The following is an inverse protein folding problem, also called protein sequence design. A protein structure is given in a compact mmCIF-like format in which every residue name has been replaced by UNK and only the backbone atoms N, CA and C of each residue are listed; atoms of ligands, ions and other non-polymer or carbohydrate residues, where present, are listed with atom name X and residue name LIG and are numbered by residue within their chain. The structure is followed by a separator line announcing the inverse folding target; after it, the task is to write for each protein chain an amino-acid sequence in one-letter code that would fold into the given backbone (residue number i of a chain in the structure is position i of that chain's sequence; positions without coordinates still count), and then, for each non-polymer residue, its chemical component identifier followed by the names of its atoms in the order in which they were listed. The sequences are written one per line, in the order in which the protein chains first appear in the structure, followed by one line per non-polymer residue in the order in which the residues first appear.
data_IF_123142237172
#
_entry.id   IF_123142237172
#
_cell.length_a   1.000
_cell.length_b   1.000
_cell.length_c   1.000
_cell.angle_alpha   90.00
_cell.angle_beta   90.00
_cell.angle_gamma   90.00
#
_symmetry.space_group_name_H-M   'P 1'
#
loop_
_entity.id
_entity.type
_entity.pdbx_description
1 polymer ?
#
# COMPACT_ATOMS: atom_id res chain seq x y z
N UNK A 1 56.09 -4.60 -21.77
CA UNK A 1 55.22 -3.87 -20.96
C UNK A 1 53.64 -4.79 -21.36
N UNK A 2 53.62 -5.96 -20.62
CA UNK A 2 52.12 -6.53 -21.18
C UNK A 2 50.99 -5.94 -20.86
N UNK A 3 50.10 -5.74 -21.35
CA UNK A 3 48.49 -4.77 -21.52
C UNK A 3 47.44 -5.92 -21.93
N UNK A 4 47.18 -6.69 -20.79
CA UNK A 4 46.04 -7.38 -20.62
C UNK A 4 44.87 -6.47 -19.88
N UNK A 5 44.18 -6.52 -20.52
CA UNK A 5 42.68 -5.26 -20.20
C UNK A 5 41.75 -5.43 -21.06
N UNK A 6 40.54 -6.26 -20.77
CA UNK A 6 38.75 -6.08 -21.01
C UNK A 6 38.24 -6.25 -22.29
N UNK A 7 38.05 -7.47 -23.06
CA UNK A 7 37.31 -7.71 -23.37
C UNK A 7 35.66 -6.82 -22.83
N UNK A 8 35.21 -5.75 -23.12
CA UNK A 8 33.98 -5.50 -23.03
C UNK A 8 33.11 -6.54 -24.06
N UNK A 9 32.55 -7.86 -23.26
CA UNK A 9 32.04 -8.42 -23.26
C UNK A 9 30.30 -8.36 -23.25
N UNK A 10 29.76 -7.48 -23.70
CA UNK A 10 28.41 -6.91 -23.71
C UNK A 10 27.81 -8.32 -23.45
N UNK A 11 27.46 -8.67 -22.29
CA UNK A 11 26.41 -10.23 -21.58
C UNK A 11 25.37 -10.23 -22.27
N UNK A 12 25.99 -11.17 -23.22
CA UNK A 12 24.56 -12.07 -23.52
C UNK A 12 23.38 -12.18 -22.42
N UNK A 13 22.55 -11.95 -22.09
CA UNK A 13 21.20 -11.96 -21.32
C UNK A 13 21.03 -13.68 -21.41
N UNK A 14 21.31 -14.41 -20.57
CA UNK A 14 21.04 -15.82 -21.08
C UNK A 14 19.68 -16.11 -20.96
N UNK A 15 19.47 -16.70 -22.00
CA UNK A 15 18.20 -17.71 -22.76
C UNK A 15 16.80 -17.64 -21.32
N UNK A 16 16.78 -17.81 -20.05
CA UNK A 16 16.56 -17.61 -18.68
C UNK A 16 16.27 -16.31 -18.31
N UNK A 17 17.01 -15.53 -18.88
CA UNK A 17 16.72 -14.05 -18.14
C UNK A 17 16.38 -13.53 -19.33
N UNK A 18 16.08 -13.76 -20.71
CA UNK A 18 15.34 -13.04 -21.61
C UNK A 18 13.75 -13.77 -21.53
N UNK A 19 13.48 -14.71 -21.54
CA UNK A 19 12.07 -15.44 -21.16
C UNK A 19 11.61 -15.01 -19.44
N UNK A 20 12.54 -14.65 -18.55
CA UNK A 20 12.09 -13.81 -17.31
C UNK A 20 11.80 -12.62 -17.70
N UNK A 21 12.36 -11.30 -18.74
CA UNK A 21 11.94 -10.47 -18.84
C UNK A 21 10.89 -10.44 -19.94
N UNK A 22 10.51 -11.07 -20.59
CA UNK A 22 9.39 -11.65 -21.49
C UNK A 22 8.32 -11.55 -20.22
N UNK A 23 8.10 -12.47 -19.87
CA UNK A 23 7.04 -12.93 -18.89
C UNK A 23 7.12 -11.44 -17.65
N UNK A 24 8.04 -10.94 -17.33
CA UNK A 24 7.72 -10.07 -16.56
C UNK A 24 7.13 -8.68 -17.35
N UNK A 25 7.40 -8.61 -18.55
CA UNK A 25 6.88 -7.42 -19.50
C UNK A 25 5.41 -7.78 -19.74
N UNK A 26 4.69 -8.96 -19.55
CA UNK A 26 3.33 -9.50 -19.57
C UNK A 26 2.75 -9.59 -18.32
N UNK A 27 3.23 -9.62 -17.56
CA UNK A 27 2.90 -9.33 -16.18
C UNK A 27 2.82 -8.06 -15.63
N UNK A 28 3.71 -6.83 -16.07
CA UNK A 28 3.55 -5.96 -15.52
C UNK A 28 2.30 -5.63 -16.36
N UNK A 29 1.98 -5.29 -18.11
CA UNK A 29 0.98 -5.13 -19.15
C UNK A 29 -0.28 -5.34 -18.74
N UNK A 30 0.06 -6.76 -18.07
CA UNK A 30 -1.64 -7.31 -17.38
C UNK A 30 -2.25 -6.03 -16.26
N UNK A 31 -0.83 -6.07 -15.53
CA UNK A 31 -0.99 -5.28 -14.16
C UNK A 31 -1.72 -3.60 -14.35
N UNK A 32 -1.25 -3.06 -15.57
CA UNK A 32 -1.05 -1.68 -15.73
C UNK A 32 -3.01 -1.63 -16.52
N UNK A 33 -3.23 -2.79 -17.32
CA UNK A 33 -4.46 -3.01 -17.41
C UNK A 33 -5.43 -3.00 -16.54
N UNK A 34 -4.98 -3.77 -15.64
CA UNK A 34 -6.18 -3.68 -14.12
C UNK A 34 -6.39 -2.80 -13.27
N UNK A 35 -4.60 -1.65 -13.37
CA UNK A 35 -4.81 -0.82 -12.56
C UNK A 35 -6.11 0.31 -12.25
N UNK A 36 -6.43 0.89 -13.32
CA UNK A 36 -8.53 1.01 -14.13
C UNK A 36 -9.53 0.67 -12.88
N UNK A 37 -9.17 -0.32 -12.95
CA UNK A 37 -10.80 -1.21 -12.39
C UNK A 37 -10.55 -1.25 -10.91
N UNK A 38 -10.32 -0.39 -10.04
CA UNK A 38 -10.11 -0.03 -8.46
C UNK A 38 -11.54 -1.33 -7.77
N UNK A 39 -12.73 -0.72 -8.54
CA UNK A 39 -13.91 -1.36 -7.48
C UNK A 39 -13.74 -3.07 -7.95
N UNK A 40 -13.10 -3.42 -9.19
CA UNK A 40 -13.48 -4.85 -9.76
C UNK A 40 -12.53 -6.11 -9.10
N UNK A 41 -11.51 -5.29 -8.80
CA UNK A 41 -9.88 -4.96 -8.25
C UNK A 41 -10.44 -5.39 -6.57
N UNK A 42 -11.34 -4.75 -5.83
CA UNK A 42 -11.22 -5.19 -4.36
C UNK A 42 -12.73 -6.00 -4.23
N UNK A 43 -13.67 -6.03 -5.52
CA UNK A 43 -15.25 -7.54 -5.37
C UNK A 43 -13.82 -8.60 -5.40
N UNK A 44 -12.93 -8.89 -6.03
CA UNK A 44 -12.60 -9.88 -6.58
C UNK A 44 -11.51 -10.36 -5.09
N UNK A 45 -10.98 -9.60 -4.60
CA UNK A 45 -10.14 -9.65 -3.11
C UNK A 45 -11.12 -10.20 -1.89
N UNK A 46 -12.26 -9.21 -1.80
CA UNK A 46 -13.26 -9.75 -1.02
C UNK A 46 -14.20 -10.91 -1.06
N UNK A 47 -14.30 -11.23 -2.26
CA UNK A 47 -14.62 -13.06 -2.68
C UNK A 47 -13.58 -13.63 -2.12
N UNK A 48 -12.69 -13.73 -2.47
CA UNK A 48 -11.57 -14.85 -2.25
C UNK A 48 -11.33 -14.18 -0.60
N UNK A 49 -11.39 -13.92 0.36
CA UNK A 49 -11.46 -13.80 1.20
C UNK A 49 -12.51 -13.82 2.05
N UNK A 50 -13.74 -14.02 1.61
CA UNK A 50 -15.18 -14.88 2.00
C UNK A 50 -14.72 -16.28 2.14
N UNK A 51 -14.40 -16.88 0.77
CA UNK A 51 -13.58 -18.43 0.48
C UNK A 51 -13.17 -18.37 1.37
N UNK A 52 -11.92 -18.16 1.71
CA UNK A 52 -10.43 -18.11 2.66
C UNK A 52 -11.36 -18.19 4.17
N UNK A 53 -12.32 -17.68 4.33
CA UNK A 53 -13.26 -17.20 6.12
C UNK A 53 -13.97 -18.81 5.74
N UNK A 54 -14.80 -18.95 4.67
CA UNK A 54 -15.28 -20.26 4.91
C UNK A 54 -15.26 -21.31 4.96
N UNK A 55 -13.58 -21.64 4.10
CA UNK A 55 -13.09 -22.83 4.57
C UNK A 55 -12.16 -22.92 5.72
N UNK A 56 -11.36 -21.39 6.47
CA UNK A 56 -10.92 -22.06 8.10
C UNK A 56 -12.29 -22.46 8.96
N UNK A 57 -13.57 -21.58 8.75
CA UNK A 57 -14.60 -22.03 9.39
C UNK A 57 -15.09 -23.42 9.03
N UNK A 58 -15.30 -23.80 8.32
CA UNK A 58 -15.61 -25.49 7.63
C UNK A 58 -14.93 -26.15 8.74
N UNK A 59 -13.19 -26.12 8.06
CA UNK A 59 -12.55 -27.34 8.58
C UNK A 59 -11.74 -27.14 9.85
N UNK A 60 -12.08 -25.89 11.00
CA UNK A 60 -12.08 -25.47 12.25
C UNK A 60 -10.17 -25.80 12.63
N UNK A 61 -9.48 -25.26 11.66
CA UNK A 61 -8.16 -25.58 11.23
C UNK A 61 -7.61 -23.93 10.93
N UNK A 62 -5.90 -23.92 10.34
CA UNK A 62 -5.40 -23.44 10.38
C UNK A 62 -5.31 -21.95 10.84
N UNK A 63 -5.62 -22.15 12.53
CA UNK A 63 -5.40 -21.01 13.12
C UNK A 63 -4.31 -19.74 13.22
N UNK A 64 -2.77 -20.30 13.15
CA UNK A 64 -1.59 -20.09 12.89
C UNK A 64 -1.32 -19.48 11.56
N UNK A 65 -2.39 -19.75 10.24
CA UNK A 65 -2.00 -18.85 9.34
C UNK A 65 -2.71 -18.47 8.54
N UNK A 66 -4.07 -18.23 9.52
CA UNK A 66 -4.87 -16.98 9.84
C UNK A 66 -4.52 -15.75 10.70
N UNK A 67 -3.29 -16.36 11.90
CA UNK A 67 -2.68 -15.16 12.93
C UNK A 67 -2.11 -14.48 11.87
N UNK A 68 -0.70 -15.35 11.54
CA UNK A 68 -0.17 -14.92 10.19
C UNK A 68 -0.16 -14.12 9.25
N UNK A 69 -1.55 -14.30 8.35
CA UNK A 69 -2.57 -13.41 7.48
C UNK A 69 -2.99 -12.17 8.33
N UNK A 70 -3.56 -12.07 9.54
CA UNK A 70 -4.35 -10.95 9.83
C UNK A 70 -3.22 -9.84 10.43
N UNK A 71 -1.84 -10.45 11.46
CA UNK A 71 -0.86 -10.03 11.03
C UNK A 71 0.08 -9.29 9.78
N UNK A 72 0.39 -9.69 8.87
CA UNK A 72 0.45 -8.99 7.35
C UNK A 72 -0.34 -7.96 7.12
N UNK A 73 -1.70 -8.37 7.03
CA UNK A 73 -2.87 -7.54 6.68
C UNK A 73 -2.78 -6.32 7.70
N UNK A 74 -2.51 -6.06 8.72
CA UNK A 74 -2.20 -5.20 10.29
C UNK A 74 -0.80 -4.29 9.91
N UNK A 75 -0.02 -5.01 9.27
CA UNK A 75 1.33 -4.13 8.43
C UNK A 75 1.11 -3.52 7.36
N UNK A 76 -0.03 -3.96 6.14
CA UNK A 76 -0.17 -3.80 4.96
C UNK A 76 -1.27 -2.29 5.76
N UNK A 77 -2.19 -2.52 6.78
CA UNK A 77 -2.38 -1.55 6.92
C UNK A 77 -1.73 -0.09 7.60
N UNK A 78 -0.75 -0.47 8.61
CA UNK A 78 0.07 0.02 8.93
C UNK A 78 0.81 1.22 7.79
N UNK A 79 1.50 -0.07 6.65
CA UNK A 79 2.36 0.95 5.79
C UNK A 79 1.53 1.91 5.01
N UNK A 80 0.15 1.75 4.59
CA UNK A 80 -0.85 2.40 3.77
C UNK A 80 -1.15 3.85 4.79
N UNK A 81 -1.39 3.74 5.89
CA UNK A 81 -1.34 4.63 7.03
C UNK A 81 -0.44 5.71 6.99
N UNK A 82 1.03 5.22 7.26
CA UNK A 82 2.04 6.12 7.14
C UNK A 82 2.35 6.60 6.44
N UNK A 83 3.15 8.08 6.17
CA UNK A 83 3.14 9.07 5.28
C UNK A 83 4.82 8.57 4.87
N UNK A 84 5.51 8.91 3.52
CA UNK A 84 6.29 8.21 2.79
C UNK A 84 7.45 9.25 3.18
N UNK A 85 7.29 9.87 3.97
CA UNK A 85 8.38 11.10 4.63
C UNK A 85 7.86 11.12 5.87
N UNK A 86 8.27 11.32 7.06
CA UNK A 86 8.46 11.07 8.36
C UNK A 86 8.47 12.54 8.92
N UNK A 87 6.91 13.04 9.41
CA UNK A 87 7.44 14.58 9.86
C UNK A 87 8.62 14.92 11.27
N UNK A 88 8.74 13.96 11.52
CA UNK A 88 9.99 14.23 12.63
C UNK A 88 10.90 14.47 12.31
N UNK A 89 11.41 13.87 11.08
CA UNK A 89 12.82 14.85 10.08
C UNK A 89 12.73 15.89 9.82
N UNK A 90 11.62 16.35 9.16
CA UNK A 90 11.34 18.02 9.02
C UNK A 90 11.22 18.66 9.97
N UNK A 91 10.97 18.57 10.90
CA UNK A 91 11.11 19.69 12.24
C UNK A 91 12.58 19.52 12.95
N UNK A 92 13.21 18.90 12.32
CA UNK A 92 14.19 18.98 13.05
C UNK A 92 15.47 19.95 12.33
N UNK A 93 15.03 20.46 11.03
CA UNK A 93 16.05 21.57 10.71
C UNK A 93 15.44 23.43 11.00
N UNK A 94 16.06 23.75 12.06
CA UNK A 94 15.98 24.98 12.12
C UNK A 94 14.68 25.59 13.11
N UNK A 95 15.09 27.23 13.77
CA UNK A 95 13.50 28.01 14.50
C UNK A 95 13.06 28.63 12.96
N UNK A 96 12.00 28.54 13.29
CA UNK A 96 10.87 28.77 12.44
C UNK A 96 9.96 29.90 13.05
N UNK A 97 9.64 30.72 12.16
CA UNK A 97 9.17 32.33 12.86
C UNK A 97 7.53 31.87 12.82
N UNK A 98 6.82 32.26 13.73
CA UNK A 98 5.34 31.83 13.76
C UNK A 98 4.66 32.69 13.06
N UNK A 99 4.70 32.03 11.35
CA UNK A 99 3.54 33.13 10.67
C UNK A 99 2.21 31.60 10.71
N UNK A 100 1.31 32.41 11.58
CA UNK A 100 0.03 31.77 11.06
C UNK A 100 -0.53 32.04 10.50
N UNK A 101 -1.16 31.55 9.38
CA UNK A 101 -2.19 31.55 8.53
C UNK A 101 -2.22 30.60 6.93
N UNK A 102 -1.06 29.75 6.85
CA UNK A 102 -0.74 28.13 6.11
C UNK A 102 -0.12 27.23 6.62
N UNK A 103 -1.15 26.54 7.16
CA UNK A 103 -1.31 25.03 7.45
C UNK A 103 -0.85 24.49 6.00
N UNK A 104 0.50 24.49 5.77
CA UNK A 104 0.68 23.56 4.32
C UNK A 104 0.66 22.67 4.45
N UNK A 105 -0.65 22.82 3.42
CA UNK A 105 -1.01 21.49 3.36
C UNK A 105 -0.36 20.73 2.19
N UNK A 106 0.79 19.13 2.99
CA UNK A 106 1.35 18.65 2.68
C UNK A 106 0.62 17.69 1.94
N UNK A 107 0.85 17.35 0.60
CA UNK A 107 -0.26 16.42 -0.25
C UNK A 107 -0.26 14.83 0.45
N UNK A 108 -1.02 14.18 0.90
CA UNK A 108 -0.43 12.76 1.30
C UNK A 108 0.25 12.05 0.16
N UNK A 109 1.55 10.95 0.67
CA UNK A 109 1.88 10.54 -0.21
C UNK A 109 1.99 9.07 0.38
N UNK A 110 0.79 8.96 0.44
CA UNK A 110 1.39 7.46 1.71
C UNK A 110 2.30 6.58 0.85
N UNK A 111 3.18 5.83 2.15
CA UNK A 111 4.36 5.10 1.87
C UNK A 111 3.96 3.50 0.56
N UNK A 112 2.66 3.65 0.80
CA UNK A 112 2.13 2.34 0.02
C UNK A 112 1.18 2.88 -0.52
N UNK A 113 1.14 2.69 -1.86
CA UNK A 113 -0.13 3.08 -2.81
C UNK A 113 -0.71 1.72 -2.89
N UNK A 114 -2.15 2.31 -3.11
CA UNK A 114 -3.55 1.23 -2.92
C UNK A 114 -3.32 0.57 -3.81
N UNK A 115 -2.66 0.13 -5.54
CA UNK A 115 -2.45 -0.68 -6.23
C UNK A 115 -1.42 -1.54 -5.67
N UNK A 116 -0.47 -1.46 -5.11
CA UNK A 116 0.40 -2.23 -4.05
C UNK A 116 -0.06 -2.87 -3.03
N UNK A 117 -1.06 -2.02 -2.17
CA UNK A 117 -1.30 -2.46 -1.19
C UNK A 117 -2.73 -3.88 -1.44
N UNK A 118 -3.43 -3.56 -2.62
CA UNK A 118 -4.40 -4.42 -3.16
C UNK A 118 -3.39 -5.73 -3.18
N UNK A 119 -2.61 -5.55 -4.40
CA UNK A 119 -2.00 -6.53 -4.84
C UNK A 119 -1.35 -7.42 -3.80
N UNK A 120 -0.72 -6.88 -3.19
CA UNK A 120 0.39 -7.50 -1.96
C UNK A 120 -0.88 -8.24 -0.80
N UNK A 121 -2.16 -7.67 -0.44
CA UNK A 121 -3.20 -8.23 0.10
C UNK A 121 -3.32 -9.44 -0.43
N UNK A 122 -4.12 -9.19 -1.93
CA UNK A 122 -4.69 -10.39 -2.50
C UNK A 122 -3.47 -11.19 -2.71
N UNK A 123 -2.34 -10.97 -2.80
CA UNK A 123 -1.12 -12.56 -2.89
C UNK A 123 -1.70 -12.94 -1.93
N UNK A 124 -1.10 -11.93 -0.42
CA UNK A 124 -1.39 -12.96 1.19
C UNK A 124 -2.44 -13.60 1.30
N UNK A 125 -3.95 -13.37 0.91
CA UNK A 125 -5.26 -14.17 0.81
C UNK A 125 -5.25 -15.96 0.11
N UNK A 126 -4.69 -15.44 -1.59
CA UNK A 126 -3.84 -16.57 -2.17
C UNK A 126 -3.13 -17.43 -1.58
N UNK A 127 -1.87 -17.07 -0.82
CA UNK A 127 -0.99 -17.88 -0.40
C UNK A 127 -1.22 -18.61 1.07
N UNK A 128 -2.39 -17.99 1.73
CA UNK A 128 -2.83 -18.25 2.67
C UNK A 128 -3.96 -19.64 2.52
N UNK A 129 -4.83 -19.10 1.94
CA UNK A 129 -5.72 -20.21 1.04
C UNK A 129 -5.14 -21.48 0.53
N UNK A 130 -4.24 -21.42 -0.57
CA UNK A 130 -3.43 -22.30 -0.81
C UNK A 130 -2.57 -23.36 -0.06
N UNK A 131 -1.96 -22.63 1.29
CA UNK A 131 -1.47 -23.27 2.49
C UNK A 131 -2.48 -23.87 3.37
N UNK A 132 -3.66 -23.76 3.38
CA UNK A 132 -4.72 -24.72 3.98
C UNK A 132 -5.08 -26.04 2.79
N UNK A 133 -4.31 -26.20 1.84
CA UNK A 133 -4.46 -27.58 1.41
C UNK A 133 -3.63 -28.39 2.01
N UNK A 134 -2.07 -27.79 2.78
CA UNK A 134 -1.12 -28.92 3.06
C UNK A 134 -1.55 -29.20 4.71
N UNK A 135 -2.21 -29.81 5.46
CA UNK A 135 -2.45 -30.74 6.58
C UNK A 135 -0.95 -30.68 7.60
N UNK A 136 0.12 -30.15 6.90
CA UNK A 136 1.62 -29.71 7.86
C UNK A 136 1.50 -28.43 8.45
N UNK A 137 0.32 -27.34 7.53
CA UNK A 137 0.41 -26.27 8.36
C UNK A 137 -0.75 -26.26 9.72
N UNK A 138 -1.27 -27.35 9.65
CA UNK A 138 -2.50 -27.37 10.66
C UNK A 138 -1.93 -27.85 11.88
N UNK A 139 -1.71 -26.86 12.80
CA UNK A 139 -0.68 -27.04 14.14
C UNK A 139 -1.82 -26.86 15.25
N UNK A 140 -2.92 -27.56 15.96
CA UNK A 140 -3.46 -27.51 17.47
C UNK A 140 -2.96 -26.60 17.90
N UNK A 141 -3.81 -25.49 18.18
CA UNK A 141 -3.74 -24.00 18.89
C UNK A 141 -4.40 -23.91 19.67
N UNK A 142 -4.75 -22.86 20.86
CA UNK A 142 -5.89 -22.43 21.25
C UNK A 142 -5.96 -21.53 20.66
N UNK A 143 -6.51 -21.38 19.74
CA UNK A 143 -6.97 -20.32 18.56
C UNK A 143 -7.78 -18.66 19.20
N UNK A 144 -8.47 -18.74 20.58
CA UNK A 144 -9.08 -17.97 21.14
C UNK A 144 -8.02 -16.62 21.61
N UNK A 145 -6.77 -17.25 22.11
CA UNK A 145 -5.74 -16.19 22.62
C UNK A 145 -5.52 -15.75 21.59
N UNK A 146 -4.98 -16.44 20.19
CA UNK A 146 -4.24 -15.60 19.16
C UNK A 146 -5.27 -14.91 18.72
N UNK A 147 -6.34 -15.06 18.32
CA UNK A 147 -7.20 -13.43 17.98
C UNK A 147 -7.27 -12.46 19.16
N UNK A 148 -7.29 -13.26 20.71
CA UNK A 148 -7.17 -12.17 21.81
C UNK A 148 -6.66 -11.31 21.75
N UNK A 149 -5.49 -11.33 20.90
CA UNK A 149 -3.60 -11.00 20.83
C UNK A 149 -3.74 -10.12 19.57
N UNK A 150 -4.21 -10.67 18.48
CA UNK A 150 -4.11 -10.32 17.42
C UNK A 150 -5.18 -8.69 17.49
N UNK A 151 -6.25 -8.78 18.23
CA UNK A 151 -7.52 -7.90 18.42
C UNK A 151 -7.08 -6.69 19.23
N UNK A 152 -5.90 -7.00 20.53
CA UNK A 152 -5.15 -6.04 21.11
C UNK A 152 -4.08 -5.56 20.37
N UNK A 153 -3.42 -6.26 19.73
CA UNK A 153 -2.51 -5.54 18.58
C UNK A 153 -2.87 -4.84 17.70
N UNK A 154 -3.88 -5.10 17.24
CA UNK A 154 -4.63 -4.17 16.33
C UNK A 154 -5.26 -2.90 16.79
N UNK A 155 -6.20 -2.91 17.59
CA UNK A 155 -6.78 -1.84 18.31
C UNK A 155 -5.46 -0.59 19.28
N UNK A 156 -4.06 -1.07 19.70
CA UNK A 156 -3.26 -0.18 19.89
C UNK A 156 -2.68 0.05 18.95
N UNK A 157 -1.85 -0.75 17.66
CA UNK A 157 -1.52 -0.17 16.53
C UNK A 157 -2.54 0.90 15.86
N UNK A 158 -3.49 0.41 15.55
CA UNK A 158 -4.62 1.49 15.29
C UNK A 158 -4.80 2.83 15.52
N UNK A 159 -4.92 2.76 17.32
CA UNK A 159 -4.81 3.82 18.00
C UNK A 159 -3.84 4.85 18.04
N UNK A 160 -2.27 4.19 17.87
CA UNK A 160 -1.06 4.31 17.49
C UNK A 160 -1.04 5.93 16.48
N UNK A 161 -1.53 4.59 15.42
CA UNK A 161 -1.27 5.51 14.14
C UNK A 161 -2.24 7.07 13.81
N UNK A 162 -3.31 6.53 14.06
CA UNK A 162 -4.38 7.79 14.38
C UNK A 162 -3.96 8.94 15.21
N UNK A 163 -3.46 8.42 16.47
CA UNK A 163 -2.99 9.45 17.17
C UNK A 163 -1.82 10.16 16.70
N UNK A 164 -0.75 9.71 16.21
CA UNK A 164 0.07 10.01 15.07
C UNK A 164 -0.02 11.01 14.11
N UNK A 165 -1.45 10.34 12.98
CA UNK A 165 -1.92 11.00 12.26
C UNK A 165 -2.84 12.76 12.40
N UNK A 166 -2.90 12.80 13.62
CA UNK A 166 -3.97 13.82 14.80
C UNK A 166 -2.52 14.48 15.11
N UNK A 167 -1.68 14.15 15.50
CA UNK A 167 -0.56 14.80 16.35
C UNK A 167 0.21 15.56 14.78
N UNK A 168 0.50 15.22 13.73
CA UNK A 168 1.07 15.55 13.03
C UNK A 168 0.36 16.62 11.44
N UNK A 169 -1.03 16.38 11.88
CA UNK A 169 -2.14 16.76 11.51
C UNK A 169 -2.42 16.51 9.89
N UNK A 170 -2.16 15.24 9.76
CA UNK A 170 -2.27 14.59 8.23
C UNK A 170 -3.35 13.68 8.46
N UNK A 171 -4.41 13.86 7.34
CA UNK A 171 -5.30 12.80 6.85
C UNK A 171 -5.41 11.87 5.41
N UNK A 172 -5.26 10.72 5.21
CA UNK A 172 -5.00 9.46 4.35
C UNK A 172 -6.30 9.97 3.11
N UNK A 173 -7.18 10.02 3.51
CA UNK A 173 -8.34 10.55 2.94
C UNK A 173 -8.08 12.31 2.35
N UNK A 174 -8.24 12.22 1.26
CA UNK A 174 -8.42 13.68 0.85
C UNK A 174 -10.39 14.48 0.23
N UNK A 175 -10.32 14.01 1.30
CA UNK A 175 -12.32 14.40 1.78
C UNK A 175 -11.61 15.64 1.68
N UNK A 176 -11.90 16.85 0.92
CA UNK A 176 -12.12 18.24 0.77
C UNK A 176 -11.21 19.14 -0.35
N UNK A 177 -10.58 18.37 -1.10
CA UNK A 177 -9.72 19.22 -2.17
C UNK A 177 -11.26 20.51 -2.05
N UNK A 178 -10.97 21.69 -1.91
CA UNK A 178 -11.11 22.74 -2.29
C UNK A 178 -11.19 22.83 -3.95
N UNK A 179 -11.60 22.56 -4.98
CA UNK A 179 -11.88 23.27 -6.15
C UNK A 179 -11.54 24.77 -6.51
N UNK A 180 -10.04 25.03 -7.08
CA UNK A 180 -10.12 26.33 -7.27
C UNK A 180 -10.72 26.76 -8.32
N UNK A 181 -11.79 27.26 -8.17
CA UNK A 181 -13.24 27.90 -9.29
C UNK A 181 -12.29 28.39 -10.24
N UNK A 182 -11.84 27.84 -11.64
CA UNK A 182 -11.55 28.62 -12.56
C UNK A 182 -12.07 30.11 -12.83
N UNK A 183 -10.78 30.90 -12.40
CA UNK A 183 -11.17 32.43 -12.73
C UNK A 183 -11.64 33.03 -14.10
N UNK A 184 -12.53 33.03 -14.03
CA UNK A 184 -13.58 33.83 -15.17
C UNK A 184 -12.84 34.77 -15.41
N UNK A 185 -12.27 34.62 -16.81
CA UNK A 185 -11.46 35.83 -17.31
C UNK A 185 -12.32 36.98 -17.76
N UNK A 186 -12.24 38.22 -16.89
CA UNK A 186 -12.83 39.64 -16.96
C UNK A 186 -12.56 39.95 -18.25
N UNK A 187 -13.58 39.84 -18.93
CA UNK A 187 -13.28 40.44 -20.73
C UNK A 187 -13.22 41.30 -20.67
N UNK A 188 -11.74 41.73 -21.66
CA UNK A 188 -11.50 42.78 -21.86
C UNK A 188 -12.47 44.07 -22.69
N UNK A 189 -12.93 44.87 -21.23
CA UNK A 189 -13.79 46.09 -22.08
C UNK A 189 -13.05 47.10 -22.22
N UNK A 190 -13.06 47.32 -23.89
CA UNK A 190 -12.47 48.74 -24.73
C UNK A 190 -12.98 49.78 -24.72
N UNK A 191 -12.17 50.93 -23.79
CA UNK A 191 -13.16 52.32 -24.00
C UNK A 191 -12.39 53.14 -24.64
N UNK A 192 -12.29 53.06 -25.73
CA UNK A 192 -11.70 54.70 -26.98
C UNK A 192 -13.09 56.12 -26.99
N UNK A 193 -12.99 56.63 -26.22
CA UNK A 193 -13.77 57.23 -26.72
C UNK A 193 -12.88 59.50 -26.49
N UNK A 194 -12.77 59.54 -27.29
CA UNK A 194 -12.98 61.15 -27.65
C UNK A 194 -12.07 62.28 -26.52
#
# INVERSE_FOLDING_TARGET
MEGVGGDTGSMASSPVQQRANEAWRLYQYYLDKTTPHAVNRWIGTLVMAVIYCLRVYYVQGFYIISYALGIYVLNLLIGFLSPLVDPELDTSDGPMLPTKGSDEFKPFIRRLPEFKFWYSMTKAFFIAFVMTFFSFFDIPVFWPILLCYWIVLFVLTMRRQIAHMMKYKYIPFSLGKQKYGGKKGSSSSNSRAD
#
